data_IF_514602469716
#
_entry.id   IF_514602469716
#
_cell.length_a   1.000
_cell.length_b   1.000
_cell.length_c   1.000
_cell.angle_alpha   90.00
_cell.angle_beta   90.00
_cell.angle_gamma   90.00
#
_symmetry.space_group_name_H-M   'P 1'
#
loop_
_entity.id
_entity.type
_entity.pdbx_description
1 polymer ?
#
# COMPACT_ATOMS: atom_id res chain seq x y z
N UNK A 1 -18.41 -13.90 -8.45
CA UNK A 1 -17.29 -13.63 -9.66
C UNK A 1 -15.85 -14.13 -9.02
N UNK A 2 -15.45 -15.33 -8.72
CA UNK A 2 -14.48 -16.09 -8.75
C UNK A 2 -13.41 -16.23 -9.84
N UNK A 3 -12.56 -15.09 -10.13
CA UNK A 3 -11.79 -14.98 -11.25
C UNK A 3 -10.54 -15.60 -9.92
N UNK A 4 -9.65 -16.26 -9.87
CA UNK A 4 -8.43 -16.74 -9.56
C UNK A 4 -7.49 -15.88 -9.92
N UNK A 5 -7.37 -14.94 -8.82
CA UNK A 5 -6.09 -14.21 -9.25
C UNK A 5 -5.00 -15.00 -8.96
N UNK A 6 -4.52 -15.15 -10.23
CA UNK A 6 -3.29 -16.30 -10.81
C UNK A 6 -1.99 -15.38 -9.95
N UNK A 7 -1.21 -16.49 -9.23
CA UNK A 7 -0.08 -15.62 -8.69
C UNK A 7 -0.08 -15.39 -7.62
N UNK A 8 -1.09 -15.08 -7.03
CA UNK A 8 -0.97 -15.14 -5.29
C UNK A 8 -1.25 -15.93 -4.43
N UNK A 9 -0.19 -16.17 -3.29
CA UNK A 9 -0.25 -17.12 -2.09
C UNK A 9 -1.92 -16.67 -1.67
N UNK A 10 -2.02 -17.84 -0.89
CA UNK A 10 -3.38 -17.88 0.26
C UNK A 10 -3.92 -16.96 0.98
N UNK A 11 -2.49 -16.72 1.76
CA UNK A 11 -2.32 -15.07 2.96
C UNK A 11 -3.00 -14.17 1.74
N UNK A 12 -1.92 -14.01 0.72
CA UNK A 12 -2.10 -12.44 -0.01
C UNK A 12 -3.54 -12.51 -0.39
N UNK A 13 -4.03 -13.79 -1.15
CA UNK A 13 -5.85 -13.49 -1.64
C UNK A 13 -7.02 -13.26 0.24
N UNK A 14 -6.13 -13.48 1.15
CA UNK A 14 -6.99 -13.54 2.05
C UNK A 14 -7.19 -11.90 2.88
N UNK A 15 -5.77 -11.61 2.81
CA UNK A 15 -5.59 -9.85 2.82
C UNK A 15 -6.27 -9.10 2.10
N UNK A 16 -5.93 -9.54 0.80
CA UNK A 16 -6.95 -8.77 -0.34
C UNK A 16 -8.79 -8.56 0.09
N UNK A 17 -9.09 -9.69 0.59
CA UNK A 17 -10.60 -9.89 0.70
C UNK A 17 -11.05 -9.02 1.71
N UNK A 18 -10.12 -9.02 2.91
CA UNK A 18 -9.80 -8.23 4.21
C UNK A 18 -9.74 -6.94 3.71
N UNK A 19 -9.02 -6.33 3.06
CA UNK A 19 -8.76 -4.97 2.27
C UNK A 19 -9.92 -4.31 1.83
N UNK A 20 -10.48 -5.69 0.98
CA UNK A 20 -11.68 -5.04 -0.11
C UNK A 20 -13.15 -5.20 1.09
N UNK A 21 -12.89 -5.86 2.26
CA UNK A 21 -13.89 -5.32 3.04
C UNK A 21 -13.74 -4.08 4.22
N UNK A 22 -12.72 -3.44 3.92
CA UNK A 22 -12.74 -2.47 4.88
C UNK A 22 -12.25 -1.25 4.07
N UNK A 23 -12.41 -1.29 2.66
CA UNK A 23 -11.72 0.06 2.39
C UNK A 23 -12.93 0.09 0.91
N UNK A 24 -13.25 0.79 0.90
CA UNK A 24 -14.19 0.97 -0.59
C UNK A 24 -13.52 1.42 -2.07
N UNK A 25 -14.35 0.99 -3.21
CA UNK A 25 -13.33 1.07 -4.17
C UNK A 25 -12.94 1.95 -4.89
N UNK A 26 -13.15 3.49 -4.31
CA UNK A 26 -12.32 4.49 -4.73
C UNK A 26 -11.21 4.98 -3.75
N UNK A 27 -11.07 4.40 -2.47
CA UNK A 27 -9.68 4.12 -1.47
C UNK A 27 -8.93 2.70 -2.04
N UNK A 28 -9.75 1.97 -2.36
CA UNK A 28 -8.59 0.45 -2.79
C UNK A 28 -8.96 0.10 -4.13
N UNK A 29 -8.01 0.46 -4.86
CA UNK A 29 -7.47 0.07 -6.37
C UNK A 29 -6.55 -1.23 -6.72
N UNK A 30 -7.05 -2.45 -7.48
CA UNK A 30 -6.33 -3.60 -7.25
C UNK A 30 -5.97 -3.69 -8.90
N UNK A 31 -4.57 -3.75 -9.10
CA UNK A 31 -4.97 -3.70 -10.30
C UNK A 31 -3.90 -5.06 -10.80
N UNK A 32 -4.56 -5.54 -11.47
CA UNK A 32 -3.83 -7.02 -11.99
C UNK A 32 -2.91 -7.12 -12.90
N UNK A 33 -1.74 -7.48 -13.01
CA UNK A 33 -1.00 -7.56 -14.00
C UNK A 33 -0.94 -9.09 -14.69
N UNK A 34 -0.82 -8.84 -16.07
CA UNK A 34 -0.90 -10.28 -16.96
C UNK A 34 0.57 -11.26 -16.63
N UNK A 35 0.79 -10.83 -16.07
CA UNK A 35 2.89 -11.63 -15.98
C UNK A 35 3.57 -11.41 -14.72
N UNK A 36 2.82 -10.63 -13.80
CA UNK A 36 3.32 -10.20 -12.25
C UNK A 36 2.11 -10.57 -11.36
N UNK A 37 2.78 -10.26 -10.02
CA UNK A 37 1.95 -9.96 -8.73
C UNK A 37 1.13 -8.79 -8.75
N UNK A 38 -0.11 -8.64 -8.60
CA UNK A 38 -0.68 -7.64 -8.74
C UNK A 38 -0.19 -6.62 -7.61
N UNK A 39 0.03 -5.67 -8.02
CA UNK A 39 -0.70 -4.34 -6.85
C UNK A 39 -1.50 -3.58 -6.25
N UNK A 40 -1.68 -3.40 -5.05
CA UNK A 40 -2.62 -2.53 -4.59
C UNK A 40 -2.08 -0.84 -4.68
N UNK A 41 -3.24 -0.18 -4.88
CA UNK A 41 -3.20 1.42 -4.87
C UNK A 41 -4.42 1.31 -3.45
N UNK A 42 -4.04 2.42 -2.69
CA UNK A 42 -4.39 2.60 -1.51
C UNK A 42 -4.43 4.41 -0.89
N UNK A 43 -5.61 4.85 -1.02
CA UNK A 43 -5.64 6.06 -0.92
C UNK A 43 -5.15 6.32 0.61
N UNK A 44 -4.20 7.32 0.84
CA UNK A 44 -3.74 7.77 2.23
C UNK A 44 -3.83 9.57 2.63
N UNK A 45 -4.18 9.72 3.37
CA UNK A 45 -5.37 10.85 3.38
C UNK A 45 -5.94 12.16 2.51
N UNK A 46 -5.89 12.84 1.90
CA UNK A 46 -6.33 13.07 0.62
C UNK A 46 -5.60 13.07 -0.98
N UNK A 47 -4.48 12.94 -0.45
CA UNK A 47 -3.51 13.67 -1.47
C UNK A 47 -2.55 12.24 -2.07
N UNK A 48 -2.92 11.25 -1.61
CA UNK A 48 -1.42 10.63 -1.86
C UNK A 48 -2.40 8.91 -1.99
N UNK A 49 -0.73 8.36 -2.35
CA UNK A 49 -1.47 7.11 -3.12
C UNK A 49 -0.62 5.88 -2.24
N UNK A 50 -0.30 5.06 -1.37
CA UNK A 50 0.51 3.79 -1.00
C UNK A 50 0.53 2.87 -2.08
N UNK A 51 1.20 2.80 -2.85
CA UNK A 51 1.64 1.28 -3.89
C UNK A 51 2.28 0.24 -3.09
N UNK A 52 1.63 -0.61 -2.98
CA UNK A 52 1.59 -2.17 -2.33
C UNK A 52 1.89 -2.77 -3.39
N UNK A 53 3.15 -3.45 -3.84
CA UNK A 53 2.99 -4.81 -4.50
C UNK A 53 3.67 -6.28 -4.09
N UNK A 54 3.16 -6.96 -4.09
CA UNK A 54 3.22 -8.30 -3.13
C UNK A 54 4.59 -9.30 -3.59
N UNK A 55 5.31 -9.46 -3.33
CA UNK A 55 6.57 -10.55 -3.77
C UNK A 55 6.21 -11.68 -2.95
N UNK A 56 6.38 -12.72 -3.77
CA UNK A 56 6.87 -14.11 -3.51
C UNK A 56 6.90 -14.77 -1.84
N UNK A 57 7.76 -14.18 -1.58
CA UNK A 57 8.02 -14.29 -0.03
C UNK A 57 7.31 -13.70 0.97
N UNK A 58 6.01 -12.89 0.59
CA UNK A 58 5.35 -11.84 1.51
C UNK A 58 4.74 -12.98 2.65
N UNK A 59 3.97 -12.60 3.98
CA UNK A 59 4.36 -11.80 4.91
C UNK A 59 6.24 -11.94 5.25
N UNK A 60 6.78 -12.66 4.89
CA UNK A 60 8.07 -13.41 5.44
C UNK A 60 9.10 -12.35 4.82
N UNK A 61 8.85 -11.49 3.62
CA UNK A 61 9.84 -10.76 2.63
C UNK A 61 8.61 -9.75 2.76
N UNK A 62 9.48 -8.23 2.56
CA UNK A 62 8.65 -6.85 2.66
C UNK A 62 8.12 -6.77 0.83
N UNK A 63 6.65 -6.09 1.54
CA UNK A 63 6.16 -5.88 -0.15
C UNK A 63 7.24 -4.49 -0.76
N UNK A 64 7.10 -4.96 -1.92
CA UNK A 64 7.86 -3.76 -2.02
C UNK A 64 6.61 -2.74 -2.37
N UNK A 65 7.27 -1.55 -1.41
CA UNK A 65 6.38 -0.42 -1.37
C UNK A 65 6.67 1.16 -1.51
N UNK A 66 5.55 1.72 -2.67
CA UNK A 66 5.83 3.19 -2.94
C UNK A 66 5.12 4.20 -2.84
N UNK A 67 5.16 5.25 -1.96
CA UNK A 67 4.42 6.70 -1.95
C UNK A 67 4.54 7.56 -3.13
N UNK A 68 3.15 7.94 -3.49
CA UNK A 68 3.30 8.92 -4.43
C UNK A 68 2.44 9.93 -4.20
N UNK A 69 2.14 10.96 -5.16
CA UNK A 69 0.76 12.19 -5.14
C UNK A 69 -0.45 11.10 -5.80
N UNK A 70 -1.23 12.01 -5.50
CA UNK A 70 -2.32 11.36 -6.59
C UNK A 70 -2.52 12.24 -7.86
N UNK A 71 -2.54 11.64 -8.95
CA UNK A 71 -2.85 12.07 -10.31
C UNK A 71 -3.50 13.44 -10.50
N UNK A 72 -2.89 14.50 -10.68
CA UNK A 72 -4.28 15.84 -10.38
C UNK A 72 -3.64 16.88 -9.11
N UNK A 73 -3.20 15.97 -8.34
CA UNK A 73 -3.15 16.71 -6.88
C UNK A 73 -1.59 17.85 -6.89
N UNK A 74 -1.55 18.95 -6.99
CA UNK A 74 -0.08 19.82 -7.01
C UNK A 74 0.29 20.03 -5.80
N UNK A 75 1.37 19.92 -5.42
CA UNK A 75 2.02 20.22 -4.37
C UNK A 75 2.69 19.49 -3.15
N UNK A 76 1.93 18.23 -3.46
CA UNK A 76 3.32 16.96 -2.80
C UNK A 76 4.91 16.77 -3.41
N UNK A 77 5.90 17.23 -2.25
CA UNK A 77 6.71 17.01 -2.88
C UNK A 77 7.84 15.54 -2.82
N UNK A 78 8.27 15.68 -3.91
CA UNK A 78 8.97 14.09 -4.02
C UNK A 78 9.81 13.87 -2.86
N UNK A 79 10.38 14.58 -2.02
CA UNK A 79 10.92 14.89 -0.54
C UNK A 79 10.57 14.45 0.13
N UNK A 80 8.72 14.56 0.37
CA UNK A 80 8.15 14.31 1.03
C UNK A 80 7.55 12.92 1.22
N UNK A 81 7.31 12.69 -0.35
CA UNK A 81 6.99 11.51 -0.58
C UNK A 81 8.11 9.86 -0.08
N UNK A 82 9.08 10.59 -0.53
CA UNK A 82 10.63 9.81 -0.37
C UNK A 82 10.72 9.53 1.31
N UNK A 83 10.45 10.69 2.31
CA UNK A 83 10.61 10.69 3.48
C UNK A 83 9.06 9.28 4.22
N UNK A 84 8.08 9.90 3.86
CA UNK A 84 6.51 8.88 4.49
C UNK A 84 7.39 7.23 3.93
N UNK A 85 7.99 7.57 2.34
CA UNK A 85 8.38 5.75 1.94
C UNK A 85 9.17 5.34 2.64
N UNK A 86 10.54 6.33 3.18
CA UNK A 86 11.85 5.44 4.06
C UNK A 86 10.73 5.15 5.67
N UNK A 87 10.42 5.86 5.84
CA UNK A 87 9.45 5.58 7.00
C UNK A 87 8.39 4.40 6.84
N UNK A 88 7.85 4.05 6.25
CA UNK A 88 6.81 3.35 5.82
C UNK A 88 7.89 1.49 5.66
N UNK A 89 8.62 1.80 5.03
CA UNK A 89 9.72 0.67 4.96
C UNK A 89 10.11 0.39 6.08
N UNK A 90 10.58 1.22 7.27
CA UNK A 90 11.45 0.91 8.46
C UNK A 90 10.46 0.08 9.01
N UNK A 91 9.14 0.43 9.35
CA UNK A 91 7.96 -0.08 9.88
C UNK A 91 7.89 -1.55 9.39
N UNK A 92 7.45 -1.60 8.30
CA UNK A 92 7.10 -3.06 7.95
C UNK A 92 8.64 -3.81 8.04
N UNK A 93 9.63 -3.63 8.16
CA UNK A 93 10.78 -4.59 8.69
C UNK A 93 10.15 -4.94 10.12
N UNK A 94 9.61 -4.18 11.36
CA UNK A 94 9.06 -4.66 12.35
C UNK A 94 7.66 -5.49 12.03
N UNK A 95 7.03 -5.46 10.97
CA UNK A 95 6.30 -6.29 11.19
C UNK A 95 6.29 -7.45 10.16
N UNK A 96 7.59 -7.76 9.93
CA UNK A 96 7.84 -8.73 9.10
C UNK A 96 7.35 -9.79 9.93
N UNK A 97 7.04 -11.22 8.28
CA UNK A 97 6.44 -12.49 9.20
C UNK A 97 5.05 -12.19 9.38
N UNK A 98 4.34 -11.41 9.67
CA UNK A 98 2.51 -10.70 9.47
C UNK A 98 2.00 -10.42 7.88
N UNK A 99 0.58 -10.23 8.20
CA UNK A 99 0.06 -9.34 7.35
C UNK A 99 0.02 -7.79 7.09
N UNK A 100 0.61 -7.16 6.87
CA UNK A 100 1.14 -5.70 7.24
C UNK A 100 0.39 -4.81 6.76
N UNK A 101 -0.36 -4.98 5.54
CA UNK A 101 -0.70 -3.60 3.98
C UNK A 101 -1.80 -2.36 5.06
N UNK A 102 -2.94 -2.95 6.04
CA UNK A 102 -3.80 -2.34 6.42
C UNK A 102 -2.80 -1.61 7.76
N UNK A 103 -2.17 -2.03 8.23
CA UNK A 103 -0.81 -1.36 9.32
C UNK A 103 -0.51 -0.06 8.91
N UNK A 104 0.67 -0.37 7.95
CA UNK A 104 1.22 0.54 6.54
C UNK A 104 -0.12 2.02 6.45
N UNK A 105 -1.20 1.38 5.92
CA UNK A 105 -2.30 2.17 5.65
C UNK A 105 -2.60 2.89 6.56
N UNK A 106 -2.55 2.64 8.10
CA UNK A 106 -2.80 3.37 9.43
C UNK A 106 -1.87 4.10 9.72
N UNK A 107 -0.17 3.41 9.69
CA UNK A 107 0.88 4.55 10.06
C UNK A 107 1.21 5.31 9.09
N UNK A 108 0.35 5.31 7.39
CA UNK A 108 0.52 6.68 7.06
C UNK A 108 -0.18 7.54 7.19
N UNK A 109 -1.55 7.00 7.34
CA UNK A 109 -2.37 8.25 7.66
C UNK A 109 -1.83 8.95 9.22
N UNK A 110 -1.57 8.32 10.11
CA UNK A 110 -0.89 9.18 11.55
C UNK A 110 0.03 9.80 11.19
N UNK A 111 0.90 9.12 10.04
CA UNK A 111 2.51 9.94 10.33
C UNK A 111 1.96 11.45 9.39
N UNK A 112 0.98 11.32 8.35
CA UNK A 112 0.04 12.73 8.11
C UNK A 112 -0.33 13.64 9.06
N UNK A 113 -1.04 13.02 10.04
CA UNK A 113 -1.14 13.85 10.63
C UNK A 113 -0.26 14.82 11.36
N UNK A 114 1.10 14.37 11.61
CA UNK A 114 2.07 15.28 12.60
C UNK A 114 2.78 15.88 11.27
N UNK A 115 2.75 15.32 9.72
CA UNK A 115 3.71 16.27 8.59
C UNK A 115 2.58 16.61 7.33
N UNK A 116 3.03 17.81 7.63
CA UNK A 116 1.78 18.89 6.19
C UNK A 116 2.73 18.38 4.76
N UNK A 117 2.18 17.45 3.90
CA UNK A 117 2.53 17.75 2.58
C UNK A 117 2.99 18.64 1.99
N UNK A 118 2.47 20.12 2.59
CA UNK A 118 2.59 21.24 1.83
C UNK A 118 3.51 22.27 2.78
N UNK A 119 4.38 21.74 3.46
CA UNK A 119 5.53 22.57 4.00
C UNK A 119 6.87 22.03 3.62
#
# INVERSE_FOLDING_TARGET
FSRRMSGLTETQAEEIEALQSIYTEDELNIVEQSSAAPFLQLTVGEDLLLVVQYTEGYPDELPKIIVRGRDGVLGVSKNFCDALNAHLVAEAENLKGEVMVFMLVSLANEWLLDHNPQE
#
